data_IF_641640182475
#
_entry.id   IF_641640182475
#
_cell.length_a   1.000
_cell.length_b   1.000
_cell.length_c   1.000
_cell.angle_alpha   90.00
_cell.angle_beta   90.00
_cell.angle_gamma   90.00
#
_symmetry.space_group_name_H-M   'P 1'
#
loop_
_entity.id
_entity.type
_entity.pdbx_description
1 polymer ?
#
# COMPACT_ATOMS: atom_id res chain seq x y z
N UNK A 1 -23.72 -25.25 -0.50
CA UNK A 1 -23.95 -24.89 1.22
C UNK A 1 -22.96 -23.67 1.41
N UNK A 2 -23.55 -22.73 2.12
CA UNK A 2 -22.82 -21.28 2.81
C UNK A 2 -22.74 -21.19 3.56
N UNK A 3 -21.62 -21.66 4.29
CA UNK A 3 -20.65 -21.73 5.29
C UNK A 3 -20.73 -20.12 5.83
N UNK A 4 -21.18 -20.10 6.94
CA UNK A 4 -21.47 -18.91 7.28
C UNK A 4 -20.02 -18.27 9.23
N UNK A 5 -19.95 -19.58 9.28
CA UNK A 5 -18.85 -19.34 10.16
C UNK A 5 -17.49 -19.77 10.14
N UNK A 6 -16.35 -19.55 10.37
CA UNK A 6 -15.26 -20.24 10.59
C UNK A 6 -15.30 -21.94 11.13
N UNK A 7 -16.34 -22.32 11.69
CA UNK A 7 -16.38 -23.79 12.11
C UNK A 7 -16.97 -24.41 10.94
N UNK A 8 -17.92 -23.90 10.01
CA UNK A 8 -18.59 -24.24 9.15
C UNK A 8 -17.97 -24.71 7.41
N UNK A 9 -16.89 -23.54 7.73
CA UNK A 9 -15.68 -23.88 6.39
C UNK A 9 -14.50 -24.62 7.02
N UNK A 10 -14.24 -24.59 8.34
CA UNK A 10 -13.58 -25.71 8.84
C UNK A 10 -13.70 -27.27 8.68
N UNK A 11 -14.86 -27.38 8.63
CA UNK A 11 -15.92 -28.60 8.45
C UNK A 11 -16.24 -28.97 7.30
N UNK A 12 -16.43 -28.12 6.50
CA UNK A 12 -16.17 -28.51 5.17
C UNK A 12 -14.78 -28.97 4.63
N UNK A 13 -13.97 -27.77 5.04
CA UNK A 13 -12.31 -28.18 4.70
C UNK A 13 -11.92 -29.73 5.10
N UNK A 14 -12.03 -30.02 6.16
CA UNK A 14 -11.74 -31.17 7.52
C UNK A 14 -10.38 -30.38 7.76
N UNK A 15 -9.59 -29.56 7.84
CA UNK A 15 -8.56 -29.22 8.52
C UNK A 15 -7.65 -27.62 8.52
N UNK A 16 -6.68 -27.01 8.71
CA UNK A 16 -6.11 -26.10 8.37
C UNK A 16 -6.04 -25.94 6.85
N UNK A 17 -6.26 -24.47 6.92
CA UNK A 17 -6.02 -23.81 5.10
C UNK A 17 -5.86 -22.78 5.03
N UNK A 18 -5.42 -22.50 3.69
CA UNK A 18 -5.11 -21.29 3.40
C UNK A 18 -5.39 -21.18 1.99
N UNK A 19 -5.86 -19.66 1.94
CA UNK A 19 -5.79 -19.16 0.21
C UNK A 19 -5.06 -18.31 -0.05
N UNK A 20 -4.14 -18.52 -1.00
CA UNK A 20 -3.16 -17.35 -1.23
C UNK A 20 -4.08 -16.04 -2.39
N UNK A 21 -4.37 -14.78 -1.80
CA UNK A 21 -4.61 -13.63 -3.53
C UNK A 21 -3.85 -13.49 -4.38
N UNK A 22 -4.38 -13.28 -5.42
CA UNK A 22 -3.10 -13.10 -6.78
C UNK A 22 -3.43 -11.86 -7.24
N UNK A 23 -2.32 -11.58 -8.18
CA UNK A 23 -2.45 -9.90 -7.98
C UNK A 23 -1.74 -10.40 -9.86
N UNK A 24 -2.33 -9.11 -10.63
CA UNK A 24 -2.00 -9.48 -12.17
C UNK A 24 -0.66 -8.53 -12.08
N UNK A 25 0.25 -9.18 -12.68
CA UNK A 25 1.74 -8.28 -12.80
C UNK A 25 1.59 -7.04 -13.84
N UNK A 26 1.96 -6.28 -13.91
CA UNK A 26 1.97 -4.87 -15.05
C UNK A 26 3.29 -5.26 -15.55
N UNK A 27 4.17 -6.16 -14.93
CA UNK A 27 5.89 -6.02 -15.01
C UNK A 27 6.21 -6.99 -16.16
N UNK A 28 5.45 -7.99 -16.00
CA UNK A 28 5.51 -9.34 -16.68
C UNK A 28 4.37 -9.96 -17.28
N UNK A 29 4.15 -9.74 -18.48
CA UNK A 29 3.42 -10.06 -19.08
C UNK A 29 2.67 -11.87 -19.03
N UNK A 30 1.37 -11.92 -18.37
CA UNK A 30 0.75 -13.02 -18.14
C UNK A 30 1.45 -13.27 -17.10
N UNK A 31 2.29 -13.01 -16.28
CA UNK A 31 2.70 -13.20 -14.99
C UNK A 31 1.83 -13.13 -13.56
N UNK A 32 1.64 -14.16 -13.03
CA UNK A 32 0.72 -13.94 -11.75
C UNK A 32 1.43 -14.00 -10.47
N UNK A 33 1.67 -13.09 -9.73
CA UNK A 33 2.14 -12.75 -8.58
C UNK A 33 1.54 -13.31 -7.26
N UNK A 34 1.68 -14.35 -6.38
CA UNK A 34 1.45 -14.67 -5.27
C UNK A 34 1.01 -13.70 -4.16
N UNK A 35 -0.23 -13.09 -3.81
CA UNK A 35 -0.01 -11.97 -2.73
C UNK A 35 0.13 -12.48 -1.35
N UNK A 36 -0.78 -11.85 -0.78
CA UNK A 36 -0.91 -12.37 0.85
C UNK A 36 -2.48 -13.61 0.91
N UNK A 37 -1.94 -14.36 1.82
CA UNK A 37 -2.57 -15.85 2.07
C UNK A 37 -3.35 -15.54 3.11
N UNK A 38 -4.62 -15.95 3.10
CA UNK A 38 -5.78 -15.82 4.25
C UNK A 38 -5.86 -17.27 4.41
N UNK A 39 -5.83 -17.34 6.15
CA UNK A 39 -5.77 -18.73 6.87
C UNK A 39 -6.25 -19.31 7.64
N UNK A 40 -6.89 -20.23 7.95
CA UNK A 40 -7.54 -20.30 9.06
C UNK A 40 -6.89 -21.72 9.88
N UNK A 41 -6.81 -20.67 11.12
CA UNK A 41 -6.24 -22.39 11.56
C UNK A 41 -7.07 -22.59 12.67
N UNK A 42 -7.66 -23.94 13.32
CA UNK A 42 -8.15 -24.14 14.76
C UNK A 42 -6.85 -24.30 15.64
N UNK A 43 -7.29 -23.59 16.91
CA UNK A 43 -6.65 -23.26 18.05
C UNK A 43 -7.08 -24.00 19.37
N UNK A 44 -8.23 -24.54 19.20
CA UNK A 44 -8.57 -25.39 20.18
C UNK A 44 -10.39 -25.86 19.96
N UNK A 45 -10.99 -26.37 20.87
CA UNK A 45 -12.51 -26.73 20.86
C UNK A 45 -13.55 -25.40 20.15
N UNK A 46 -13.98 -25.20 19.22
CA UNK A 46 -14.79 -23.75 18.48
C UNK A 46 -13.93 -22.63 18.47
N UNK A 47 -12.39 -22.62 19.04
CA UNK A 47 -11.76 -21.41 18.66
C UNK A 47 -10.85 -21.69 17.09
N UNK A 48 -11.04 -20.76 16.76
CA UNK A 48 -10.45 -20.47 15.34
C UNK A 48 -9.30 -19.17 15.10
N UNK A 49 -8.01 -19.39 15.13
CA UNK A 49 -6.74 -18.33 14.50
C UNK A 49 -7.69 -18.08 12.85
N UNK A 50 -8.13 -17.00 12.63
CA UNK A 50 -8.32 -16.20 10.89
C UNK A 50 -7.58 -14.79 10.73
N UNK A 51 -6.19 -15.04 10.13
CA UNK A 51 -5.09 -14.22 9.72
C UNK A 51 -4.88 -14.13 8.25
N UNK A 52 -3.99 -12.65 8.38
CA UNK A 52 -3.47 -12.70 6.89
C UNK A 52 -1.98 -12.75 7.39
N UNK A 53 -0.97 -13.69 6.41
CA UNK A 53 0.48 -14.06 6.29
C UNK A 53 0.51 -13.93 4.73
N UNK A 54 2.20 -12.92 5.22
CA UNK A 54 2.83 -12.75 4.35
C UNK A 54 3.87 -14.01 3.52
N UNK A 55 3.49 -14.81 2.21
CA UNK A 55 4.86 -15.76 1.81
C UNK A 55 5.75 -15.16 2.09
N UNK A 56 6.74 -15.96 2.89
CA UNK A 56 8.41 -15.43 3.13
C UNK A 56 8.96 -15.97 2.15
N UNK A 57 8.60 -16.53 0.95
CA UNK A 57 9.63 -17.44 -0.20
C UNK A 57 10.92 -16.48 -0.58
N UNK A 58 11.60 -17.13 -1.00
CA UNK A 58 12.78 -16.38 -2.20
C UNK A 58 11.95 -15.82 -3.20
N UNK A 59 11.19 -16.42 -4.26
CA UNK A 59 11.18 -16.41 -5.57
C UNK A 59 10.00 -15.57 -5.41
N UNK A 60 9.19 -15.31 -4.54
CA UNK A 60 7.89 -14.33 -3.77
C UNK A 60 9.17 -12.76 -3.68
N UNK A 61 9.57 -13.07 -3.16
CA UNK A 61 10.62 -11.34 -2.42
C UNK A 61 10.88 -10.98 -3.77
N UNK A 62 11.73 -11.87 -4.97
CA UNK A 62 12.10 -11.32 -5.84
C UNK A 62 11.69 -10.79 -6.98
N UNK A 63 10.12 -11.83 -7.10
CA UNK A 63 8.99 -11.38 -7.83
C UNK A 63 8.90 -9.73 -7.61
N UNK A 64 8.44 -9.45 -6.40
CA UNK A 64 7.73 -8.15 -5.87
C UNK A 64 9.16 -7.24 -5.63
N UNK A 65 10.46 -7.78 -5.73
CA UNK A 65 11.70 -6.84 -5.16
C UNK A 65 11.71 -5.84 -6.95
N UNK A 66 11.76 -6.51 -7.64
CA UNK A 66 11.99 -6.58 -9.35
C UNK A 66 10.65 -5.67 -9.50
N UNK A 67 9.32 -6.03 -8.89
CA UNK A 67 7.40 -5.60 -9.41
C UNK A 67 7.82 -3.98 -8.76
N UNK A 68 8.56 -3.99 -7.47
CA UNK A 68 8.39 -2.95 -6.84
C UNK A 68 9.92 -1.84 -7.18
N UNK A 69 10.87 -2.00 -7.77
CA UNK A 69 11.80 -1.21 -8.47
C UNK A 69 11.20 -0.87 -9.70
N UNK A 70 10.55 -1.36 -10.53
CA UNK A 70 9.98 -1.01 -12.00
C UNK A 70 8.65 -0.21 -11.71
N UNK A 71 7.78 -0.30 -10.70
CA UNK A 71 6.74 0.64 -9.99
C UNK A 71 7.57 2.15 -9.88
N UNK A 72 8.86 1.84 -9.06
CA UNK A 72 9.19 3.01 -8.60
C UNK A 72 9.93 4.04 -9.45
N UNK A 73 10.33 3.03 -10.70
CA UNK A 73 10.70 3.95 -11.69
C UNK A 73 9.73 4.70 -12.54
N UNK A 74 8.85 4.08 -12.59
CA UNK A 74 7.92 4.35 -13.14
C UNK A 74 6.85 5.87 -12.91
N UNK A 75 6.74 5.78 -11.60
CA UNK A 75 6.53 7.13 -11.02
C UNK A 75 7.68 7.96 -10.74
N UNK A 76 8.64 7.52 -11.29
CA UNK A 76 9.64 8.96 -11.17
C UNK A 76 9.73 9.10 -12.62
N UNK A 77 9.66 8.61 -13.53
CA UNK A 77 9.68 8.99 -15.11
C UNK A 77 8.37 9.59 -14.82
N UNK A 78 6.91 9.92 -14.68
CA UNK A 78 6.17 10.74 -14.34
C UNK A 78 5.75 12.03 -13.99
N UNK A 79 6.92 12.08 -12.95
CA UNK A 79 7.14 12.69 -12.15
C UNK A 79 8.18 14.05 -12.57
N UNK A 80 9.30 13.54 -12.85
CA UNK A 80 10.62 14.03 -12.81
C UNK A 80 10.80 14.95 -14.18
N UNK A 81 11.49 16.00 -14.52
CA UNK A 81 11.81 17.04 -15.38
C UNK A 81 10.92 17.98 -15.52
N UNK A 82 10.05 18.17 -16.61
CA UNK A 82 9.09 19.30 -16.83
C UNK A 82 8.05 19.27 -15.85
N UNK A 83 7.78 17.80 -15.36
CA UNK A 83 6.37 17.98 -14.52
C UNK A 83 6.86 18.18 -12.88
N UNK A 84 7.95 18.51 -12.80
CA UNK A 84 8.66 18.67 -11.25
C UNK A 84 8.23 19.87 -10.99
N UNK A 85 7.26 19.62 -9.59
CA UNK A 85 7.06 21.21 -8.83
C UNK A 85 5.63 21.30 -9.34
N UNK A 86 4.61 21.24 -10.90
CA UNK A 86 3.45 21.09 -10.99
C UNK A 86 2.38 21.21 -10.00
N UNK A 87 1.71 22.06 -10.17
CA UNK A 87 0.67 22.15 -9.51
C UNK A 87 -0.83 21.76 -10.39
N UNK A 88 -0.35 21.17 -12.03
CA UNK A 88 -1.76 20.87 -12.91
C UNK A 88 -2.17 19.65 -12.41
N UNK A 89 -3.22 19.22 -12.14
CA UNK A 89 -3.89 17.68 -11.76
C UNK A 89 -3.89 16.95 -12.79
N UNK A 90 -4.06 17.55 -14.07
CA UNK A 90 -4.52 16.92 -15.52
C UNK A 90 -3.08 16.87 -15.79
N UNK A 91 -1.83 17.45 -15.55
CA UNK A 91 -0.53 17.15 -15.91
C UNK A 91 -0.39 15.61 -15.12
N UNK A 92 -0.68 15.78 -13.75
CA UNK A 92 -0.33 15.00 -12.58
C UNK A 92 -0.80 13.51 -12.79
N UNK A 93 -1.73 13.39 -13.49
CA UNK A 93 -2.83 12.50 -13.37
C UNK A 93 -1.76 10.64 -13.88
N UNK A 94 -0.98 11.01 -14.89
CA UNK A 94 0.07 9.54 -15.11
C UNK A 94 0.73 9.64 -13.22
N UNK A 95 1.43 10.68 -13.37
CA UNK A 95 1.78 10.20 -11.81
C UNK A 95 1.23 9.55 -10.65
N UNK A 96 -0.36 10.05 -10.24
CA UNK A 96 -1.07 9.85 -9.13
C UNK A 96 -1.47 8.32 -9.70
N UNK A 97 -1.43 7.90 -10.37
CA UNK A 97 -2.18 6.78 -11.20
C UNK A 97 -0.73 5.78 -11.07
N UNK A 98 0.78 5.74 -11.47
CA UNK A 98 1.83 5.35 -11.09
C UNK A 98 2.05 5.34 -9.83
N UNK A 99 1.45 5.68 -8.48
CA UNK A 99 1.70 6.23 -7.06
C UNK A 99 0.44 5.12 -6.52
N UNK A 100 -0.39 5.11 -7.19
CA UNK A 100 -1.41 4.13 -6.74
C UNK A 100 -1.09 3.01 -7.53
N UNK A 101 -0.51 2.39 -8.65
CA UNK A 101 -0.14 1.37 -8.89
C UNK A 101 1.17 0.90 -8.10
N UNK A 102 2.15 1.63 -7.63
CA UNK A 102 3.09 1.42 -6.48
C UNK A 102 2.14 0.98 -5.49
N UNK A 103 1.25 1.60 -4.63
CA UNK A 103 0.47 1.71 -3.64
C UNK A 103 0.14 -0.26 -3.58
N UNK A 104 -0.38 -0.26 -4.60
CA UNK A 104 -1.41 -1.72 -5.02
C UNK A 104 -0.43 -3.29 -4.87
N UNK A 105 0.99 -2.53 -5.65
CA UNK A 105 1.65 -3.70 -5.00
C UNK A 105 2.62 -3.87 -3.63
N UNK A 106 2.69 -2.42 -3.23
CA UNK A 106 2.90 -2.58 -1.59
C UNK A 106 1.81 -3.41 -0.95
N UNK A 107 1.26 -3.16 -0.79
CA UNK A 107 -0.09 -3.64 -0.38
C UNK A 107 -0.35 -4.95 -0.50
N UNK A 108 0.51 -5.73 -1.69
CA UNK A 108 -0.08 -7.52 -1.99
C UNK A 108 1.25 -7.67 -1.65
N UNK A 109 2.69 -7.02 -1.73
CA UNK A 109 3.72 -7.23 -1.13
C UNK A 109 3.79 -7.41 0.42
N UNK A 110 3.33 -7.18 1.04
CA UNK A 110 3.09 -7.02 2.68
C UNK A 110 4.70 -7.01 3.51
N UNK A 111 5.18 -5.71 2.91
CA UNK A 111 6.90 -6.48 2.98
C UNK A 111 7.51 -6.50 4.65
N UNK A 112 6.66 -5.47 5.23
CA UNK A 112 7.53 -5.25 7.08
C UNK A 112 6.16 -6.18 7.90
N UNK A 113 7.08 -6.56 8.93
CA UNK A 113 6.49 -7.61 9.79
C UNK A 113 5.13 -7.11 10.46
N UNK A 114 5.39 -5.79 10.64
CA UNK A 114 4.14 -4.98 11.37
C UNK A 114 3.81 -3.91 10.61
N UNK A 115 2.49 -3.03 10.18
CA UNK A 115 2.13 -2.32 9.97
C UNK A 115 2.48 -1.43 8.60
N UNK A 116 2.52 -2.63 7.40
CA UNK A 116 2.56 -2.01 6.18
C UNK A 116 1.69 -1.51 5.69
N UNK A 117 0.48 -1.97 6.13
CA UNK A 117 -0.86 -1.12 5.85
C UNK A 117 -0.91 0.74 6.13
N UNK A 118 -0.45 0.80 7.54
CA UNK A 118 -0.44 1.90 7.84
C UNK A 118 0.47 2.66 6.68
N UNK A 119 2.04 2.07 7.04
CA UNK A 119 3.56 2.66 5.76
C UNK A 119 3.27 3.46 4.78
N UNK A 120 2.35 1.75 3.73
CA UNK A 120 2.06 2.22 2.37
C UNK A 120 0.89 3.51 2.61
N UNK A 121 -0.06 3.84 3.34
CA UNK A 121 -0.60 4.46 3.58
C UNK A 121 -0.01 6.24 3.75
N UNK A 122 0.86 6.05 4.59
CA UNK A 122 1.92 7.25 4.53
C UNK A 122 2.58 7.89 3.66
N UNK A 123 3.33 6.90 2.77
CA UNK A 123 4.03 6.73 1.36
C UNK A 123 2.91 7.45 0.55
N UNK A 124 2.15 6.94 0.13
CA UNK A 124 1.06 7.21 -0.91
C UNK A 124 0.82 8.51 -0.72
N UNK A 125 0.73 9.30 0.88
CA UNK A 125 0.08 10.47 0.84
C UNK A 125 1.36 11.43 1.05
N UNK A 126 2.49 11.15 1.60
CA UNK A 126 3.63 11.72 1.56
C UNK A 126 4.05 12.07 -0.10
N UNK A 127 4.36 11.06 -0.53
CA UNK A 127 4.42 11.43 -2.13
C UNK A 127 3.39 12.31 -2.95
N UNK A 128 2.15 11.94 -2.57
CA UNK A 128 0.95 13.29 -2.93
C UNK A 128 1.66 14.25 -2.66
N UNK A 129 1.90 14.64 -1.70
CA UNK A 129 2.11 15.84 -0.69
C UNK A 129 3.85 16.70 -1.36
N UNK A 130 4.87 16.05 -1.83
CA UNK A 130 5.70 16.33 -2.44
C UNK A 130 5.36 16.61 -3.92
N UNK A 131 3.88 16.38 -4.65
CA UNK A 131 3.96 16.69 -5.91
C UNK A 131 2.91 17.63 -5.38
N UNK A 132 2.89 18.71 -5.00
CA UNK A 132 2.00 19.68 -4.22
C UNK A 132 0.65 19.18 -3.97
N UNK A 133 0.21 17.63 -3.64
CA UNK A 133 -1.05 17.70 -3.50
C UNK A 133 -1.06 17.05 -2.26
N UNK A 134 -2.30 17.60 -1.22
CA UNK A 134 -2.49 17.72 -0.10
C UNK A 134 -3.77 16.81 -0.36
N UNK A 135 -4.09 15.65 0.40
CA UNK A 135 -4.83 14.90 0.63
C UNK A 135 -5.99 15.85 2.55
N UNK A 136 -6.92 16.16 1.94
CA UNK A 136 -7.67 16.76 3.20
C UNK A 136 -8.92 16.00 3.27
N UNK A 137 -8.91 14.76 3.34
CA UNK A 137 -10.58 13.77 2.78
C UNK A 137 -10.28 12.88 3.91
N UNK A 138 -11.07 11.74 3.73
CA UNK A 138 -10.84 10.74 5.18
C UNK A 138 -11.28 9.35 4.15
N UNK A 139 -10.52 8.11 4.68
CA UNK A 139 -10.98 7.08 3.81
C UNK A 139 -12.34 6.67 4.09
N UNK A 140 -13.20 6.49 3.38
CA UNK A 140 -14.82 6.26 3.29
C UNK A 140 -15.03 4.77 4.61
N UNK A 141 -15.91 5.31 4.98
CA UNK A 141 -16.39 4.43 6.44
C UNK A 141 -16.42 3.16 5.57
N UNK A 142 -15.56 1.83 6.35
CA UNK A 142 -16.15 0.68 5.83
C UNK A 142 -14.88 0.01 4.79
N UNK A 143 -14.56 0.76 4.15
CA UNK A 143 -13.46 0.51 3.35
C UNK A 143 -11.67 0.50 4.34
N UNK A 144 -11.24 -0.77 3.77
CA UNK A 144 -9.77 -0.68 4.58
C UNK A 144 -8.93 -0.77 3.09
N UNK A 145 -7.72 0.50 2.74
CA UNK A 145 -7.70 0.34 1.33
C UNK A 145 -6.26 -1.37 1.23
N UNK A 146 -5.35 -0.96 2.36
CA UNK A 146 -5.17 -2.91 2.14
C UNK A 146 -5.94 -4.22 1.09
N UNK A 147 -7.13 -3.91 2.22
CA UNK A 147 -7.93 -4.96 1.48
C UNK A 147 -8.63 -5.08 0.17
N UNK A 148 -8.55 -3.75 -0.31
CA UNK A 148 -9.19 -3.38 -1.78
C UNK A 148 -7.89 -3.69 -2.58
N UNK A 149 -6.66 -3.54 -2.10
CA UNK A 149 -5.63 -4.37 -2.92
C UNK A 149 -5.73 -5.77 -2.94
N UNK A 150 -5.75 -6.27 -1.76
CA UNK A 150 -5.35 -7.75 -1.41
C UNK A 150 -6.26 -8.66 -2.00
N UNK A 151 -7.74 -8.32 -2.03
CA UNK A 151 -9.06 -8.61 -2.80
C UNK A 151 -9.10 -8.73 -4.11
N UNK A 152 -8.60 -7.80 -4.65
CA UNK A 152 -8.23 -7.34 -5.77
C UNK A 152 -7.28 -8.05 -6.62
N UNK A 153 -7.36 -8.61 -7.68
CA UNK A 153 -6.75 -9.37 -9.15
C UNK A 153 -5.98 -8.49 -9.96
N UNK A 154 -6.95 -7.50 -10.45
CA UNK A 154 -6.13 -6.43 -11.42
C UNK A 154 -6.08 -5.26 -11.12
N UNK A 155 -4.82 -4.80 -10.88
CA UNK A 155 -4.46 -3.16 -10.66
C UNK A 155 -5.25 -2.19 -11.20
N UNK A 156 -6.04 -2.16 -11.82
CA UNK A 156 -6.95 -0.91 -12.61
C UNK A 156 -8.18 -1.19 -11.79
N UNK A 157 -8.87 -2.04 -11.54
CA UNK A 157 -9.91 -2.13 -10.58
C UNK A 157 -9.77 -1.52 -9.28
N UNK A 158 -8.41 -2.04 -8.72
CA UNK A 158 -7.80 -0.64 -7.30
C UNK A 158 -7.86 0.51 -7.86
N UNK A 159 -7.33 0.81 -8.81
CA UNK A 159 -7.25 2.38 -9.03
C UNK A 159 -8.45 2.78 -8.92
N UNK A 160 -9.59 2.44 -9.77
CA UNK A 160 -10.79 3.06 -9.99
C UNK A 160 -11.30 3.24 -8.56
N UNK A 161 -11.29 2.08 -7.65
CA UNK A 161 -11.66 2.28 -6.68
C UNK A 161 -11.24 2.97 -5.32
N UNK A 162 -9.59 3.13 -5.30
CA UNK A 162 -9.33 4.46 -4.60
C UNK A 162 -9.86 5.83 -5.22
N UNK A 163 -9.01 6.17 -6.71
CA UNK A 163 -9.49 6.98 -7.29
C UNK A 163 -10.52 7.97 -6.85
N UNK A 164 -11.94 7.22 -6.78
CA UNK A 164 -13.20 7.62 -6.55
C UNK A 164 -13.51 8.50 -5.30
N UNK A 165 -12.70 8.26 -4.33
CA UNK A 165 -12.72 9.08 -3.03
C UNK A 165 -11.40 10.32 -2.79
N UNK A 166 -9.87 9.28 -3.28
CA UNK A 166 -9.04 10.01 -3.14
C UNK A 166 -8.96 11.52 -4.08
N UNK A 167 -9.00 11.25 -5.08
CA UNK A 167 -8.69 12.04 -6.04
C UNK A 167 -9.71 13.40 -5.66
N UNK A 168 -11.19 13.51 -5.58
CA UNK A 168 -11.76 14.64 -5.47
C UNK A 168 -11.23 15.24 -3.74
N UNK A 169 -10.70 14.77 -2.93
CA UNK A 169 -10.38 14.83 -1.43
C UNK A 169 -8.90 15.63 -1.81
N UNK A 170 -8.50 16.32 -2.97
CA UNK A 170 -7.01 16.51 -3.02
C UNK A 170 -6.74 18.09 -3.14
N UNK A 171 -5.98 18.76 -2.68
CA UNK A 171 -5.97 19.98 -2.89
C UNK A 171 -4.38 20.53 -3.06
N UNK A 172 -4.91 21.71 -3.93
CA UNK A 172 -2.62 22.02 -4.44
C UNK A 172 -2.53 22.71 -3.65
N UNK A 173 -1.04 22.49 -2.41
CA UNK A 173 -0.54 22.89 -1.66
C UNK A 173 0.84 23.24 -1.82
N UNK A 174 1.68 24.32 -1.36
CA UNK A 174 3.10 24.64 -1.14
C UNK A 174 3.10 24.77 0.01
N UNK A 175 2.40 24.86 0.81
CA UNK A 175 2.75 25.06 2.26
C UNK A 175 4.11 24.60 3.27
N UNK A 176 4.35 23.53 2.64
CA UNK A 176 5.60 22.67 3.06
C UNK A 176 6.92 23.68 2.75
N UNK A 177 6.51 24.55 1.57
CA UNK A 177 8.09 25.12 0.90
C UNK A 177 8.34 26.05 2.12
N UNK A 178 7.67 26.54 2.74
CA UNK A 178 8.15 27.46 4.67
C UNK A 178 8.57 26.70 5.22
N UNK A 179 8.54 25.17 6.04
CA UNK A 179 9.49 24.03 6.41
C UNK A 179 10.80 24.32 6.36
N UNK A 180 11.46 24.35 7.18
CA UNK A 180 13.18 24.29 6.73
C UNK A 180 13.25 22.80 6.21
N UNK A 181 14.18 22.62 5.71
CA UNK A 181 15.21 21.31 5.41
C UNK A 181 15.36 20.45 6.51
N UNK A 182 15.15 19.32 6.74
CA UNK A 182 15.26 18.40 7.79
C UNK A 182 16.82 18.53 7.95
N UNK A 183 17.65 18.04 7.20
CA UNK A 183 18.86 17.88 6.71
C UNK A 183 19.63 19.46 7.34
N UNK A 184 19.16 20.51 7.14
CA UNK A 184 19.38 22.06 8.20
C UNK A 184 19.17 22.25 8.85
N UNK A 185 18.45 21.64 9.72
CA UNK A 185 17.67 21.69 11.10
C UNK A 185 18.44 20.39 12.21
N UNK A 186 18.57 19.58 11.13
CA UNK A 186 19.18 17.87 12.51
C UNK A 186 20.10 17.74 11.98
N UNK A 187 21.31 18.08 12.58
CA UNK A 187 22.72 17.85 11.86
C UNK A 187 23.05 15.66 12.27
N UNK A 188 22.20 15.61 12.88
CA UNK A 188 22.72 14.07 12.85
C UNK A 188 21.27 13.14 12.87
N UNK A 189 21.05 12.12 12.55
CA UNK A 189 19.80 11.04 12.25
C UNK A 189 19.45 10.71 13.57
N UNK A 190 20.14 10.71 14.64
CA UNK A 190 19.57 10.72 16.47
C UNK A 190 19.67 11.39 16.60
N UNK A 191 19.68 13.15 15.99
CA UNK A 191 18.65 13.76 16.75
C UNK A 191 17.31 13.99 15.89
N UNK A 192 17.04 13.18 14.66
CA UNK A 192 15.58 13.49 14.16
C UNK A 192 15.29 12.20 15.05
N UNK A 193 15.62 11.46 15.70
CA UNK A 193 15.24 10.27 15.97
C UNK A 193 14.68 10.93 17.70
N UNK A 194 15.67 11.68 18.11
CA UNK A 194 15.32 12.09 19.84
C UNK A 194 14.29 13.33 19.49
N UNK A 195 13.96 13.86 19.12
CA UNK A 195 13.09 14.89 18.35
C UNK A 195 11.26 14.43 18.52
N UNK A 196 11.42 12.99 17.70
CA UNK A 196 10.65 12.51 17.53
C UNK A 196 9.59 11.13 18.11
N UNK A 197 10.91 11.17 19.53
CA UNK A 197 10.39 10.25 20.86
C UNK A 197 9.88 11.06 21.76
N UNK A 198 10.01 12.23 21.75
CA UNK A 198 9.50 13.24 23.34
C UNK A 198 10.40 12.76 24.44
N UNK A 199 11.48 12.92 24.55
CA UNK A 199 11.72 12.74 25.45
C UNK A 199 12.28 13.88 26.87
N UNK A 200 12.06 14.89 26.10
CA UNK A 200 12.07 16.41 27.24
C UNK A 200 10.65 16.40 27.82
N UNK A 201 10.06 15.67 28.61
CA UNK A 201 9.07 15.99 29.56
C UNK A 201 10.06 16.20 30.90
#
# INVERSE_FOLDING_TARGET
MVAKTCSDLYRAVGEDFWLATWCNSTAFEGKQLEGTRIALVKMGDHVFDYAIRTPCTPSRWEDFDAKMAMAWDALCNTYCGEKYGSTDFDVLENYKDALLRMTYYWYNFMPLSRGSAAVGFIILLGLLLAANMEFTGQIPKGLQVDWEAILTYDPNSFLDSVKSWLYPSLKVTTSWKDYPEVASTFETTGSVVAALSTYND
#
